data_IF_456993957848
#
_entry.id   IF_456993957848
#
_cell.length_a   1.000
_cell.length_b   1.000
_cell.length_c   1.000
_cell.angle_alpha   90.00
_cell.angle_beta   90.00
_cell.angle_gamma   90.00
#
_symmetry.space_group_name_H-M   'P 1'
#
loop_
_entity.id
_entity.type
_entity.pdbx_description
1 polymer ?
#
# COMPACT_ATOMS: atom_id res chain seq x y z
N UNK A 1 5.65 -11.37 -14.43
CA UNK A 1 6.44 -11.56 -13.19
C UNK A 1 6.28 -13.28 -12.72
N UNK A 2 6.75 -13.98 -12.45
CA UNK A 2 6.87 -15.44 -11.71
C UNK A 2 5.62 -15.33 -10.80
N UNK A 3 4.24 -15.97 -11.02
CA UNK A 3 3.18 -16.30 -9.50
C UNK A 3 3.84 -16.98 -8.74
N UNK A 4 4.86 -17.02 -7.85
CA UNK A 4 5.25 -18.00 -6.87
C UNK A 4 6.54 -18.15 -5.88
N UNK A 5 6.82 -16.89 -5.97
CA UNK A 5 8.13 -16.67 -4.73
C UNK A 5 6.95 -15.79 -3.45
N UNK A 6 6.90 -16.65 -2.23
CA UNK A 6 6.13 -15.97 -1.36
C UNK A 6 6.87 -14.67 -1.14
N UNK A 7 6.40 -13.31 -0.21
CA UNK A 7 7.27 -12.97 0.64
C UNK A 7 7.99 -12.99 1.23
N UNK A 8 9.19 -13.13 1.23
CA UNK A 8 10.03 -13.51 2.78
C UNK A 8 9.62 -12.48 3.67
N UNK A 9 9.31 -12.90 5.42
CA UNK A 9 9.40 -12.52 6.11
C UNK A 9 10.14 -13.00 7.38
N UNK A 10 10.98 -11.87 7.79
CA UNK A 10 12.38 -12.66 8.51
C UNK A 10 11.96 -12.52 10.01
N UNK A 11 12.61 -12.86 10.92
CA UNK A 11 12.63 -12.50 12.25
C UNK A 11 12.42 -11.15 12.80
N UNK A 12 13.16 -10.37 12.36
CA UNK A 12 13.52 -9.01 12.42
C UNK A 12 12.36 -8.22 11.78
N UNK A 13 11.63 -8.61 10.58
CA UNK A 13 10.25 -7.93 10.22
C UNK A 13 9.10 -8.60 11.24
N UNK A 14 8.99 -9.68 11.61
CA UNK A 14 8.09 -9.82 13.32
C UNK A 14 8.41 -9.05 14.13
N UNK A 15 9.69 -8.88 14.43
CA UNK A 15 10.05 -8.10 16.14
C UNK A 15 9.69 -6.98 15.85
N UNK A 16 9.87 -5.99 14.75
CA UNK A 16 9.07 -4.45 14.45
C UNK A 16 7.53 -4.58 14.33
N UNK A 17 6.38 -6.01 14.60
CA UNK A 17 5.24 -5.70 14.63
C UNK A 17 4.74 -5.39 16.53
N UNK A 18 5.90 -5.77 17.32
CA UNK A 18 5.85 -5.56 18.44
C UNK A 18 5.46 -4.70 19.09
N UNK A 19 6.47 -2.90 18.47
CA UNK A 19 6.14 -1.74 18.95
C UNK A 19 7.40 -1.10 18.40
N UNK A 20 7.44 -0.94 16.60
CA UNK A 20 8.53 -0.27 16.10
C UNK A 20 7.79 -0.08 14.53
N UNK A 21 8.93 0.78 13.42
CA UNK A 21 8.50 0.64 12.03
C UNK A 21 8.03 -0.66 11.19
N UNK A 22 6.80 -0.68 10.53
CA UNK A 22 6.72 -1.76 9.66
C UNK A 22 7.84 -1.35 8.76
N UNK A 23 8.29 -3.29 8.05
CA UNK A 23 9.55 -3.01 7.46
C UNK A 23 9.08 -3.06 5.93
N UNK A 24 9.32 -3.06 4.54
CA UNK A 24 8.88 -2.86 3.47
C UNK A 24 8.03 -4.17 3.23
N UNK A 25 9.10 -5.35 3.67
CA UNK A 25 8.49 -6.84 3.73
C UNK A 25 7.23 -6.88 4.26
N UNK A 26 7.22 -6.81 5.73
CA UNK A 26 5.91 -6.47 6.24
C UNK A 26 4.57 -6.12 5.64
N UNK A 27 5.05 -4.92 4.98
CA UNK A 27 3.70 -4.18 4.28
C UNK A 27 3.26 -5.18 2.91
N UNK A 28 4.68 -5.58 2.57
CA UNK A 28 4.51 -6.32 1.27
C UNK A 28 3.67 -7.73 0.91
N UNK A 29 4.15 -8.19 2.33
CA UNK A 29 3.66 -9.69 2.91
C UNK A 29 2.06 -9.46 3.12
N UNK A 30 1.39 -8.28 3.99
CA UNK A 30 0.18 -8.07 3.74
C UNK A 30 -0.76 -7.21 2.54
N UNK A 31 0.08 -7.18 1.78
CA UNK A 31 -0.60 -6.90 -0.01
C UNK A 31 -0.75 -8.40 -0.49
N UNK A 32 0.38 -9.38 -0.26
CA UNK A 32 0.13 -10.69 -0.64
C UNK A 32 -0.96 -11.46 0.16
N UNK A 33 -1.05 -11.05 1.13
CA UNK A 33 -2.11 -11.88 2.26
C UNK A 33 -3.71 -11.32 1.44
N UNK A 34 -3.85 -10.04 1.15
CA UNK A 34 -4.99 -9.52 0.47
C UNK A 34 -4.97 -9.93 -0.87
N UNK A 35 -3.98 -9.80 -1.26
CA UNK A 35 -4.04 -10.84 -3.25
C UNK A 35 -4.76 -11.84 -2.92
N UNK A 36 -4.00 -12.66 -2.04
CA UNK A 36 -4.12 -14.19 -2.16
C UNK A 36 -5.51 -14.44 -1.41
N UNK A 37 -6.05 -13.81 -0.45
CA UNK A 37 -7.08 -14.46 0.41
C UNK A 37 -8.58 -13.72 0.07
N UNK A 38 -8.32 -12.25 -0.75
CA UNK A 38 -9.35 -11.31 -0.69
C UNK A 38 -9.52 -11.20 -1.93
N UNK A 39 -8.70 -10.69 -3.16
CA UNK A 39 -8.61 -10.22 -4.29
C UNK A 39 -8.92 -11.26 -4.92
N UNK A 40 -8.69 -12.80 -4.83
CA UNK A 40 -8.48 -14.19 -5.49
C UNK A 40 -10.60 -14.61 -5.50
N UNK A 41 -10.81 -13.77 -4.96
CA UNK A 41 -12.62 -13.82 -4.86
C UNK A 41 -12.94 -13.04 -5.44
N UNK A 42 -12.43 -11.44 -6.33
CA UNK A 42 -12.86 -11.07 -7.40
C UNK A 42 -11.88 -11.28 -8.88
N UNK A 43 -11.96 -12.19 -9.60
CA UNK A 43 -11.07 -12.54 -10.92
C UNK A 43 -11.61 -11.56 -11.54
N UNK A 44 -12.61 -10.92 -11.93
CA UNK A 44 -13.31 -9.59 -12.55
C UNK A 44 -12.35 -8.58 -12.24
N UNK A 45 -11.77 -8.29 -10.78
CA UNK A 45 -11.23 -7.16 -10.53
C UNK A 45 -10.12 -6.78 -11.17
N UNK A 46 -9.91 -5.48 -11.69
CA UNK A 46 -8.13 -5.15 -12.06
C UNK A 46 -7.52 -4.35 -11.14
N UNK A 47 -7.40 -4.72 -9.88
CA UNK A 47 -6.52 -3.92 -9.22
C UNK A 47 -5.23 -4.28 -8.52
N UNK A 48 -3.91 -3.63 -8.98
CA UNK A 48 -3.01 -3.74 -8.37
C UNK A 48 -2.13 -3.29 -7.01
N UNK A 49 -1.72 -3.99 -6.23
CA UNK A 49 -1.15 -3.26 -4.81
C UNK A 49 0.21 -3.63 -5.33
N UNK A 50 0.80 -2.38 -5.36
CA UNK A 50 1.94 -2.31 -5.18
C UNK A 50 2.73 -2.04 -4.54
N UNK A 51 3.68 -2.98 -4.71
CA UNK A 51 4.74 -3.35 -3.60
C UNK A 51 5.91 -2.41 -3.14
N UNK A 52 6.13 -1.83 -1.76
CA UNK A 52 7.02 -0.62 -1.30
C UNK A 52 8.32 -0.71 -2.08
N UNK A 53 8.55 -1.79 -2.46
CA UNK A 53 10.05 -1.60 -3.04
C UNK A 53 9.95 -0.97 -4.97
N UNK A 54 8.44 -1.28 -5.15
CA UNK A 54 8.58 -1.04 -6.68
C UNK A 54 8.02 0.37 -6.40
N UNK A 55 7.58 0.94 -5.39
CA UNK A 55 6.93 2.20 -5.28
C UNK A 55 7.87 3.12 -5.17
N UNK A 56 9.29 2.40 -4.15
CA UNK A 56 9.72 3.36 -3.63
C UNK A 56 10.96 3.38 -5.24
N UNK A 57 11.60 2.26 -5.95
CA UNK A 57 11.73 2.72 -7.28
C UNK A 57 10.86 3.35 -8.32
N UNK A 58 9.77 3.68 -8.16
CA UNK A 58 9.36 4.62 -9.12
C UNK A 58 9.69 6.03 -8.68
N UNK A 59 9.59 6.24 -7.21
CA UNK A 59 10.10 7.61 -6.38
C UNK A 59 11.64 7.65 -6.70
N UNK A 60 12.58 6.94 -6.53
CA UNK A 60 13.59 7.12 -7.13
C UNK A 60 13.89 7.25 -8.62
N UNK A 61 13.20 6.92 -9.74
CA UNK A 61 13.59 6.89 -11.06
C UNK A 61 13.26 8.37 -11.63
N UNK A 62 14.02 9.06 -11.92
CA UNK A 62 13.96 10.47 -12.74
C UNK A 62 12.99 10.24 -13.72
N UNK A 63 12.96 9.40 -14.88
CA UNK A 63 12.34 9.32 -15.72
C UNK A 63 11.35 7.99 -15.70
N UNK A 64 10.22 7.69 -15.22
CA UNK A 64 9.38 6.64 -14.75
C UNK A 64 8.82 5.88 -16.09
N UNK A 65 9.21 6.16 -17.18
CA UNK A 65 9.33 5.28 -18.16
C UNK A 65 10.02 4.42 -18.74
N UNK A 66 11.20 4.49 -17.87
CA UNK A 66 13.21 3.33 -17.96
C UNK A 66 12.66 2.26 -17.09
N UNK A 67 11.72 2.31 -16.23
CA UNK A 67 11.32 0.74 -15.14
C UNK A 67 10.40 0.42 -15.75
N UNK A 68 9.24 0.82 -16.58
CA UNK A 68 8.01 0.41 -17.54
C UNK A 68 7.73 -0.91 -17.03
N UNK A 69 9.07 -1.95 -18.05
CA UNK A 69 9.36 -3.42 -17.81
C UNK A 69 9.31 -3.82 -16.90
N UNK A 70 10.14 -3.19 -15.71
CA UNK A 70 10.22 -4.14 -13.92
C UNK A 70 9.03 -3.58 -13.37
N UNK A 71 7.60 -2.75 -13.06
CA UNK A 71 6.35 -2.77 -12.84
C UNK A 71 5.55 -3.57 -13.67
N UNK A 72 4.55 -3.70 -12.41
CA UNK A 72 3.34 -4.68 -13.15
C UNK A 72 2.77 -3.81 -14.43
N UNK A 73 1.81 -4.89 -15.14
CA UNK A 73 1.30 -4.07 -16.50
C UNK A 73 -0.02 -3.15 -16.23
N UNK A 74 -0.46 -2.13 -16.42
CA UNK A 74 -1.21 -1.88 -15.93
C UNK A 74 -2.57 -1.41 -17.04
N UNK A 75 -2.09 -1.98 -17.96
CA UNK A 75 -2.27 -1.72 -19.44
C UNK A 75 -4.48 -2.30 -19.14
N UNK A 76 -4.65 -3.03 -18.37
CA UNK A 76 -6.16 -3.53 -17.78
C UNK A 76 -6.13 -2.68 -16.38
N UNK A 77 -5.32 -1.97 -15.53
CA UNK A 77 -5.78 -1.76 -13.88
C UNK A 77 -6.97 -0.64 -14.04
N UNK A 78 -7.67 -0.97 -13.03
CA UNK A 78 -8.46 0.34 -12.70
C UNK A 78 -8.13 0.91 -11.44
N UNK A 79 -7.40 0.46 -10.34
CA UNK A 79 -7.13 0.81 -8.98
C UNK A 79 -5.19 0.22 -8.75
N UNK A 80 -5.13 1.49 -8.64
CA UNK A 80 -4.09 1.09 -7.97
C UNK A 80 -3.26 1.55 -6.13
N UNK A 81 -3.24 0.65 -5.46
CA UNK A 81 -2.80 0.89 -4.11
C UNK A 81 -1.24 1.04 -4.35
N UNK A 82 -0.44 2.27 -3.28
CA UNK A 82 0.90 1.92 -3.30
C UNK A 82 1.63 2.83 -2.09
N UNK A 83 2.07 1.97 -1.03
CA UNK A 83 2.72 2.39 -0.20
C UNK A 83 3.17 3.55 -0.29
N UNK A 84 3.61 4.64 0.34
CA UNK A 84 4.34 5.79 -0.01
C UNK A 84 5.53 5.88 1.30
N UNK A 85 6.60 6.11 1.18
CA UNK A 85 7.93 6.59 2.03
C UNK A 85 8.73 7.75 1.52
N UNK A 86 8.84 8.66 2.81
CA UNK A 86 9.88 9.57 3.01
C UNK A 86 11.52 9.15 2.23
N UNK A 87 11.63 7.80 2.28
CA UNK A 87 12.99 7.41 1.98
C UNK A 87 13.68 8.24 0.86
N UNK A 88 15.07 9.19 1.07
CA UNK A 88 15.75 9.69 -0.38
C UNK A 88 16.61 8.85 -0.82
N UNK A 89 17.02 8.25 0.00
CA UNK A 89 18.73 7.21 -0.73
C UNK A 89 18.19 6.57 -0.94
N UNK A 90 19.04 5.59 -2.13
CA UNK A 90 19.08 4.26 -2.59
C UNK A 90 20.75 3.70 -1.78
N UNK A 91 21.31 4.19 -0.85
CA UNK A 91 22.42 3.48 -0.97
C UNK A 91 22.66 3.74 0.73
N UNK A 92 21.34 4.36 1.51
CA UNK A 92 21.20 4.29 3.37
C UNK A 92 20.29 3.49 3.20
N UNK A 93 20.62 2.02 4.31
CA UNK A 93 19.33 1.84 4.60
C UNK A 93 18.35 2.77 5.73
N UNK A 94 17.41 2.66 5.75
CA UNK A 94 16.16 3.49 6.80
C UNK A 94 16.54 4.58 6.92
N UNK A 95 16.83 5.04 5.11
CA UNK A 95 16.45 7.12 4.97
C UNK A 95 15.61 7.19 4.97
N UNK A 96 14.16 6.60 5.28
CA UNK A 96 12.69 6.42 5.62
C UNK A 96 12.01 6.89 6.81
N UNK A 97 11.19 8.09 7.04
CA UNK A 97 10.80 7.70 8.72
C UNK A 97 9.30 7.74 8.79
N UNK A 98 8.40 7.74 7.52
CA UNK A 98 7.29 7.73 7.19
C UNK A 98 6.43 7.18 6.32
N UNK A 99 5.75 6.59 6.74
CA UNK A 99 4.83 5.69 5.69
C UNK A 99 3.13 6.15 5.64
N UNK A 100 3.02 6.16 4.35
CA UNK A 100 1.47 6.47 3.71
C UNK A 100 0.72 6.05 3.09
N UNK A 101 -0.59 5.85 2.43
CA UNK A 101 -1.18 5.27 1.36
C UNK A 101 -1.49 6.31 0.00
N UNK A 102 -1.40 5.79 -1.30
CA UNK A 102 -1.85 6.53 -2.31
C UNK A 102 -3.03 5.59 -3.29
N UNK A 103 -4.01 5.78 -2.78
CA UNK A 103 -5.09 4.60 -3.69
C UNK A 103 -5.67 5.91 -4.92
N UNK A 104 -5.17 5.07 -6.13
CA UNK A 104 -5.21 5.70 -7.66
C UNK A 104 -6.12 4.89 -8.11
N UNK A 105 -7.78 5.63 -8.45
CA UNK A 105 -8.35 5.25 -9.54
C UNK A 105 -8.14 5.58 -10.85
N UNK A 106 -7.62 4.81 -11.76
CA UNK A 106 -7.05 5.03 -13.06
C UNK A 106 -8.27 5.34 -14.15
N UNK A 107 -9.36 4.86 -13.58
CA UNK A 107 -10.88 5.24 -14.42
C UNK A 107 -11.35 6.44 -14.45
N UNK A 108 -11.04 7.16 -12.98
CA UNK A 108 -11.40 8.17 -12.41
C UNK A 108 -10.42 9.26 -12.76
N UNK A 109 -8.92 9.12 -13.23
CA UNK A 109 -7.85 10.01 -12.94
C UNK A 109 -7.40 10.43 -11.94
N UNK A 110 -8.20 9.84 -10.60
CA UNK A 110 -7.82 10.74 -9.51
C UNK A 110 -6.81 9.88 -8.57
N UNK A 111 -5.76 10.47 -7.91
CA UNK A 111 -4.88 9.70 -6.77
C UNK A 111 -5.64 10.26 -5.62
N UNK A 112 -6.11 9.60 -4.69
CA UNK A 112 -6.40 9.90 -3.26
C UNK A 112 -4.94 9.54 -1.98
N UNK A 113 -4.95 10.63 -1.39
CA UNK A 113 -3.59 10.41 -0.51
C UNK A 113 -4.18 10.28 1.28
N UNK A 114 -3.91 9.41 1.72
CA UNK A 114 -4.20 9.15 3.07
C UNK A 114 -2.67 9.28 3.76
N UNK A 115 -2.97 9.65 5.03
CA UNK A 115 -1.76 9.97 5.95
C UNK A 115 -1.87 10.14 7.42
N UNK A 116 -1.44 9.46 7.78
CA UNK A 116 -1.96 9.24 9.49
C UNK A 116 -1.29 10.32 10.45
N UNK A 117 0.20 10.93 9.41
CA UNK A 117 0.84 11.64 10.23
C UNK A 117 0.87 13.31 9.06
N UNK A 118 -0.45 13.76 9.15
CA UNK A 118 -0.02 14.64 8.08
C UNK A 118 0.31 15.88 8.29
N UNK A 119 1.30 16.89 7.47
CA UNK A 119 1.13 16.86 6.27
C UNK A 119 2.39 15.59 5.91
N UNK A 120 2.74 15.03 6.24
CA UNK A 120 4.38 14.33 6.10
C UNK A 120 5.01 13.93 5.21
N UNK A 121 4.05 13.15 4.35
CA UNK A 121 4.16 12.51 3.45
C UNK A 121 3.52 13.64 2.21
N UNK A 122 2.92 14.58 1.97
CA UNK A 122 2.64 15.16 1.20
C UNK A 122 2.68 15.68 -0.44
N UNK A 123 4.17 15.91 0.04
CA UNK A 123 5.27 16.08 -1.50
C UNK A 123 5.38 14.68 -1.94
N UNK A 124 5.60 13.42 -1.44
CA UNK A 124 6.21 12.27 -1.80
C UNK A 124 4.98 11.74 -2.62
N UNK A 125 3.84 11.95 -1.86
CA UNK A 125 2.60 11.60 -3.04
C UNK A 125 2.70 12.09 -3.49
N UNK A 126 2.32 13.14 -3.68
CA UNK A 126 2.17 14.26 -5.39
C UNK A 126 3.44 13.92 -6.17
N UNK A 127 4.42 13.39 -5.72
CA UNK A 127 5.13 12.79 -6.97
C UNK A 127 5.22 11.62 -7.70
N UNK A 128 4.62 10.74 -6.69
CA UNK A 128 4.64 9.46 -6.57
C UNK A 128 3.12 9.35 -7.85
N UNK A 129 1.76 10.40 -7.93
CA UNK A 129 1.02 10.76 -8.52
C UNK A 129 1.73 11.17 -9.83
N UNK A 130 1.95 12.32 -10.37
CA UNK A 130 2.69 12.74 -11.12
C UNK A 130 3.77 11.83 -12.05
N UNK A 131 3.72 10.39 -11.37
CA UNK A 131 5.23 9.54 -11.92
C UNK A 131 4.15 8.32 -12.65
N UNK A 132 3.54 7.90 -11.85
CA UNK A 132 1.98 7.51 -12.16
C UNK A 132 1.56 7.78 -14.07
N UNK A 133 1.12 8.95 -13.55
CA UNK A 133 0.24 9.89 -14.57
C UNK A 133 1.26 10.13 -15.70
N UNK A 134 2.78 9.92 -15.68
CA UNK A 134 3.51 9.75 -16.92
C UNK A 134 3.49 8.59 -17.23
N UNK A 135 3.60 6.99 -16.79
CA UNK A 135 3.93 5.99 -16.50
C UNK A 135 2.38 5.46 -17.48
N UNK A 136 1.42 5.73 -16.74
CA UNK A 136 -0.14 5.47 -17.47
C UNK A 136 -0.53 6.31 -18.85
N UNK A 137 0.58 7.08 -19.31
CA UNK A 137 -0.34 8.13 -20.51
C UNK A 137 -1.38 8.82 -19.87
N UNK A 138 -2.05 9.24 -18.57
CA UNK A 138 -2.96 9.79 -18.26
C UNK A 138 -2.43 11.23 -17.09
N UNK A 139 -3.90 12.12 -17.50
CA UNK A 139 -3.31 13.12 -16.07
C UNK A 139 -4.36 12.21 -14.49
N UNK A 140 -3.75 12.28 -13.93
CA UNK A 140 -3.96 12.51 -12.85
C UNK A 140 -4.31 13.35 -11.71
N UNK A 141 -5.07 13.88 -11.11
CA UNK A 141 -5.96 14.68 -10.12
C UNK A 141 -4.97 14.39 -8.81
N UNK A 142 -4.52 14.68 -7.94
CA UNK A 142 -3.57 14.67 -6.88
C UNK A 142 -4.92 15.13 -5.84
N UNK A 143 -5.51 14.47 -4.95
CA UNK A 143 -6.51 14.45 -3.70
C UNK A 143 -5.19 14.22 -2.27
N UNK A 144 -5.56 15.59 -1.60
CA UNK A 144 -4.44 14.80 0.05
C UNK A 144 -6.35 14.81 0.63
N UNK A 145 -6.18 13.83 1.66
CA UNK A 145 -7.58 13.00 2.16
C UNK A 145 -7.34 14.40 4.08
N UNK A 146 -7.62 15.16 4.14
CA UNK A 146 -7.14 15.77 5.38
C UNK A 146 -7.88 15.13 6.63
N UNK A 147 -9.03 14.31 5.74
CA UNK A 147 -9.62 13.88 6.96
C UNK A 147 -9.36 12.02 7.41
N UNK A 148 -7.83 12.33 6.98
CA UNK A 148 -7.44 10.99 7.38
C UNK A 148 -7.45 10.47 8.51
N UNK A 149 -7.16 9.45 9.23
CA UNK A 149 -7.17 8.80 10.41
C UNK A 149 -5.93 9.59 11.15
N UNK A 150 -5.87 9.76 11.94
CA UNK A 150 -4.17 10.64 12.80
C UNK A 150 -3.67 9.28 13.77
N UNK A 151 -2.73 9.04 13.85
CA UNK A 151 -1.60 8.26 15.02
C UNK A 151 -2.08 9.16 16.13
N UNK A 152 -1.40 8.35 17.16
CA UNK A 152 -1.16 8.77 18.51
C UNK A 152 0.55 8.64 18.84
N UNK A 153 0.54 7.91 18.03
CA UNK A 153 2.40 7.76 18.12
C UNK A 153 3.09 7.91 17.28
N UNK A 154 4.38 7.61 17.38
CA UNK A 154 5.69 7.68 16.40
C UNK A 154 5.66 6.50 15.42
N UNK A 155 4.81 5.16 15.56
CA UNK A 155 5.38 4.43 15.04
C UNK A 155 4.58 3.10 14.26
N UNK A 156 2.87 3.62 14.39
CA UNK A 156 2.24 3.03 13.81
C UNK A 156 1.48 3.30 12.46
N UNK A 157 2.33 4.31 11.79
CA UNK A 157 2.05 4.63 10.36
C UNK A 157 1.83 3.86 9.45
N UNK A 158 2.86 2.64 9.29
CA UNK A 158 2.68 1.55 8.43
C UNK A 158 1.86 0.62 8.69
N UNK A 159 1.01 0.31 10.07
CA UNK A 159 -0.10 -0.07 10.44
C UNK A 159 -1.06 0.87 9.75
N UNK A 160 -1.52 1.95 9.84
CA UNK A 160 -2.33 2.78 9.20
C UNK A 160 -2.31 2.43 7.64
N UNK A 161 -1.21 2.69 7.05
CA UNK A 161 -1.36 1.62 5.72
C UNK A 161 -1.72 0.16 5.34
N UNK A 162 -1.26 -0.41 6.36
CA UNK A 162 -2.29 -1.98 6.22
C UNK A 162 -3.86 -1.64 6.32
N UNK A 163 -4.35 -1.18 7.38
CA UNK A 163 -5.45 -1.24 7.98
C UNK A 163 -6.70 -0.10 6.67
N UNK A 164 -5.79 0.94 6.21
CA UNK A 164 -6.18 1.95 5.37
C UNK A 164 -6.63 0.67 4.22
N UNK A 165 -5.82 0.50 3.71
CA UNK A 165 -5.42 -0.81 2.41
C UNK A 165 -6.54 -1.38 2.22
N UNK A 166 -6.86 -2.19 3.53
CA UNK A 166 -7.58 -3.19 3.61
C UNK A 166 -9.29 -2.89 3.82
N UNK A 167 -9.41 -1.81 4.16
CA UNK A 167 -10.72 -1.04 4.55
C UNK A 167 -11.29 -0.01 2.92
N UNK A 168 -10.16 0.58 2.67
CA UNK A 168 -10.71 0.87 0.87
C UNK A 168 -10.68 -0.38 -0.07
N UNK A 169 -9.86 -1.39 0.11
CA UNK A 169 -9.99 -2.48 -0.85
C UNK A 169 -11.46 -3.17 -0.77
N UNK A 170 -11.76 -3.81 0.91
CA UNK A 170 -12.70 -4.34 0.83
C UNK A 170 -14.27 -3.11 0.70
N UNK A 171 -14.30 -2.18 0.96
CA UNK A 171 -15.80 -1.60 1.60
C UNK A 171 -15.75 -0.44 0.82
N UNK A 172 -14.92 -0.09 0.03
CA UNK A 172 -14.77 0.95 -1.15
C UNK A 172 -14.74 0.56 -2.27
N UNK A 173 -13.29 0.07 -2.96
CA UNK A 173 -13.06 -0.40 -4.23
C UNK A 173 -13.98 -1.76 -4.82
N UNK A 174 -14.11 -2.36 -4.00
CA UNK A 174 -14.85 -3.81 -4.27
C UNK A 174 -16.36 -4.25 -4.38
N UNK A 175 -16.63 -3.08 -3.24
CA UNK A 175 -18.23 -3.32 -3.00
C UNK A 175 -18.86 -2.09 -3.49
N UNK A 176 -18.08 -1.43 -4.52
CA UNK A 176 -18.52 -0.26 -5.21
C UNK A 176 -19.67 -1.44 -6.32
N UNK A 177 -20.72 -0.78 -6.48
CA UNK A 177 -21.74 -0.94 -8.06
C UNK A 177 -21.29 -0.10 -8.92
N UNK A 178 -20.91 -0.40 -10.05
CA UNK A 178 -20.76 0.17 -10.96
C UNK A 178 -21.23 2.24 -11.84
N UNK A 179 -22.94 2.01 -10.72
CA UNK A 179 -23.26 3.26 -11.24
C UNK A 179 -23.03 3.85 -9.89
N UNK A 180 -22.55 3.65 -8.77
CA UNK A 180 -22.44 4.38 -7.58
C UNK A 180 -20.93 4.75 -6.89
N UNK A 181 -21.52 6.72 -6.94
CA UNK A 181 -20.03 7.25 -6.27
C UNK A 181 -20.32 7.10 -4.81
N UNK A 182 -19.02 6.30 -4.86
CA UNK A 182 -18.62 5.83 -3.48
C UNK A 182 -17.34 6.86 -2.76
N UNK A 183 -17.50 7.41 -2.01
CA UNK A 183 -16.89 8.53 -0.95
C UNK A 183 -15.76 7.67 -0.26
N UNK A 184 -14.29 8.27 -1.21
CA UNK A 184 -13.15 8.07 -0.28
C UNK A 184 -12.31 8.71 0.96
N UNK A 185 -13.34 9.29 1.45
CA UNK A 185 -13.06 9.96 2.56
C UNK A 185 -12.88 8.77 3.72
N UNK A 186 -12.12 8.75 4.86
CA UNK A 186 -11.78 8.02 6.15
C UNK A 186 -12.05 9.47 7.41
N UNK A 187 -12.89 10.15 7.05
CA UNK A 187 -13.18 11.44 8.30
C UNK A 187 -14.38 10.70 9.25
N UNK A 188 -14.01 10.38 10.94
CA UNK A 188 -14.59 9.59 11.52
C UNK A 188 -14.64 8.03 11.71
N UNK A 189 -13.33 7.44 10.63
CA UNK A 189 -12.96 6.32 11.24
C UNK A 189 -12.38 6.27 12.14
N UNK A 190 -12.52 5.43 13.02
CA UNK A 190 -11.33 4.91 14.22
C UNK A 190 -10.04 3.65 13.79
N UNK A 191 -9.00 4.09 13.67
CA UNK A 191 -7.86 2.93 13.76
C UNK A 191 -7.28 2.40 14.61
N UNK A 192 -8.10 0.93 15.09
CA UNK A 192 -6.92 0.04 16.23
C UNK A 192 -5.98 -0.59 15.58
N UNK A 193 -4.78 0.51 15.93
CA UNK A 193 -3.66 0.35 15.21
C UNK A 193 -3.13 -1.25 16.21
N UNK A 194 -2.98 -1.51 17.42
CA UNK A 194 -2.97 -2.25 18.20
C UNK A 194 -3.61 -3.93 17.93
N UNK A 195 -4.72 -3.55 17.28
CA UNK A 195 -5.35 -4.95 16.81
C UNK A 195 -5.14 -5.05 15.49
N UNK A 196 -4.59 -4.32 14.81
CA UNK A 196 -3.64 -4.17 13.01
C UNK A 196 -2.93 -5.25 13.53
N UNK A 197 -1.60 -4.70 14.90
CA UNK A 197 -0.26 -5.04 14.92
C UNK A 197 -0.53 -6.81 15.41
N UNK A 198 -1.64 -7.12 15.86
CA UNK A 198 -1.93 -8.55 16.55
C UNK A 198 -2.58 -9.55 15.50
N UNK A 199 -3.27 -8.90 14.16
CA UNK A 199 -3.63 -9.50 12.98
C UNK A 199 -2.87 -9.97 12.61
N UNK A 200 -1.99 -8.79 12.23
CA UNK A 200 -0.83 -9.39 10.81
C UNK A 200 0.22 -10.41 11.65
N UNK A 201 0.57 -10.11 12.90
CA UNK A 201 1.36 -10.89 13.05
C UNK A 201 0.92 -12.55 13.36
N UNK A 202 -0.75 -12.54 13.65
CA UNK A 202 -1.37 -13.84 13.79
C UNK A 202 -1.82 -14.12 12.49
N UNK A 203 -1.37 -14.01 11.78
CA UNK A 203 -1.87 -14.27 9.97
C UNK A 203 -0.09 -14.32 9.32
N UNK A 204 0.64 -13.53 9.92
CA UNK A 204 2.28 -14.24 9.71
C UNK A 204 2.57 -15.61 10.25
N UNK A 205 2.56 -15.86 11.72
CA UNK A 205 2.07 -16.97 12.46
C UNK A 205 1.10 -18.04 12.32
N UNK A 206 0.27 -18.07 11.33
CA UNK A 206 -0.72 -18.76 10.70
C UNK A 206 -0.31 -19.64 9.71
N UNK A 207 0.47 -19.06 8.50
CA UNK A 207 1.42 -19.53 7.29
C UNK A 207 2.37 -19.70 7.63
N UNK A 208 3.14 -19.75 8.84
CA UNK A 208 4.75 -20.11 9.22
C UNK A 208 3.88 -21.61 9.76
N UNK A 209 2.77 -21.58 10.60
CA UNK A 209 2.65 -23.48 11.39
C UNK A 209 2.04 -23.76 9.63
N UNK A 210 1.48 -23.40 8.62
CA UNK A 210 0.94 -24.26 7.57
C UNK A 210 2.27 -24.37 6.59
N UNK A 211 3.43 -23.52 6.42
CA UNK A 211 4.66 -24.18 5.96
C UNK A 211 5.73 -25.55 6.72
N UNK A 212 5.62 -25.20 7.89
CA UNK A 212 6.01 -26.33 8.93
C UNK A 212 5.13 -27.55 8.68
N UNK A 213 3.86 -26.96 8.87
CA UNK A 213 3.28 -28.65 8.27
C UNK A 213 3.20 -29.52 7.08
N UNK A 214 3.59 -29.00 6.22
CA UNK A 214 4.06 -29.17 4.79
C UNK A 214 5.53 -29.89 4.52
N UNK A 215 6.42 -29.58 5.23
CA UNK A 215 7.16 -29.87 5.26
C UNK A 215 7.59 -31.66 5.97
#
# INVERSE_FOLDING_TARGET
MRADSKIPVTKEDVDTLKNDWLTDNTIAFWEEYLEREELCKYPSSHIVLLRPSMAFMLMQTPNPLTIKDALPDFSKTTHVFLPINDARSVILAESGSHWSLLLVSIIDGTAFHYDSLMPSNYKEARLATNKLSILLGRNLQFVNLDDSPQQENSSDCGIYVCIQMRHLLLKRVLSANSQEKVSMSLGGKLVDANGGRKEILRTIEGYRREGERRR
#
